data_IF_666122280479
#
_entry.id   IF_666122280479
#
_cell.length_a   1.000
_cell.length_b   1.000
_cell.length_c   1.000
_cell.angle_alpha   90.00
_cell.angle_beta   90.00
_cell.angle_gamma   90.00
#
_symmetry.space_group_name_H-M   'P 1'
#
loop_
_entity.id
_entity.type
_entity.pdbx_description
1 polymer ?
#
# COMPACT_ATOMS: atom_id res chain seq x y z
N UNK A 1 11.57 6.50 -17.17
CA UNK A 1 10.65 4.86 -17.49
C UNK A 1 10.21 5.19 -16.27
N UNK A 2 11.49 4.31 -15.38
CA UNK A 2 11.73 3.47 -13.96
C UNK A 2 10.84 4.91 -13.01
N UNK A 3 10.85 6.00 -12.92
CA UNK A 3 10.51 6.83 -12.09
C UNK A 3 8.57 6.37 -12.28
N UNK A 4 7.91 7.00 -13.35
CA UNK A 4 6.41 6.54 -13.47
C UNK A 4 6.11 5.56 -12.83
N UNK A 5 6.80 4.11 -12.93
CA UNK A 5 6.27 2.96 -12.85
C UNK A 5 6.77 2.80 -11.73
N UNK A 6 7.59 3.58 -10.71
CA UNK A 6 7.64 3.47 -9.19
C UNK A 6 6.81 4.39 -8.85
N UNK A 7 6.21 5.42 -9.23
CA UNK A 7 5.40 6.35 -8.75
C UNK A 7 3.66 5.58 -8.59
N UNK A 8 3.51 4.72 -10.25
CA UNK A 8 2.32 3.92 -9.96
C UNK A 8 2.36 2.68 -9.24
N UNK A 9 3.43 2.41 -8.85
CA UNK A 9 3.30 1.40 -8.08
C UNK A 9 3.63 2.01 -6.30
N UNK A 10 3.89 2.90 -5.94
CA UNK A 10 3.65 3.02 -4.86
C UNK A 10 1.95 3.66 -4.74
N UNK A 11 1.27 4.46 -5.79
CA UNK A 11 0.08 4.59 -5.34
C UNK A 11 -1.03 3.42 -5.32
N UNK A 12 -0.58 2.65 -6.09
CA UNK A 12 -1.37 1.59 -6.12
C UNK A 12 -1.17 0.07 -4.96
N UNK A 13 0.21 -0.15 -4.64
CA UNK A 13 0.01 -0.21 -3.15
C UNK A 13 -0.55 0.44 -1.87
N UNK A 14 -0.33 1.63 -1.58
CA UNK A 14 -0.73 2.39 -0.99
C UNK A 14 -2.61 2.50 -0.84
N UNK A 15 -2.76 2.61 -2.22
CA UNK A 15 -4.51 2.59 -2.14
C UNK A 15 -5.55 1.40 -2.12
N UNK A 16 -4.05 -0.13 -2.14
CA UNK A 16 -4.28 -1.52 -1.66
C UNK A 16 -4.78 -1.58 -0.58
N UNK A 17 -4.02 -0.71 0.35
CA UNK A 17 -4.10 -0.67 2.02
C UNK A 17 -5.34 0.12 2.34
N UNK A 18 -5.28 0.77 1.94
CA UNK A 18 -6.54 1.84 1.93
C UNK A 18 -7.39 1.65 1.74
N UNK A 19 -8.11 0.50 0.42
CA UNK A 19 -9.26 0.18 -0.07
C UNK A 19 -9.27 -1.35 0.60
N UNK A 20 -8.41 -1.95 1.27
CA UNK A 20 -8.58 -3.40 1.78
C UNK A 20 -9.44 -3.19 2.92
N UNK A 21 -9.52 -2.33 3.89
CA UNK A 21 -10.05 -2.01 4.93
C UNK A 21 -11.70 -1.24 4.80
N UNK A 22 -11.90 -0.61 4.04
CA UNK A 22 -12.95 0.25 3.02
C UNK A 22 -14.30 -0.64 3.73
N UNK A 23 -14.48 -1.83 3.12
CA UNK A 23 -15.45 -2.66 3.51
C UNK A 23 -15.26 -2.92 4.71
N UNK A 24 -14.48 -3.25 5.18
CA UNK A 24 -14.58 -3.87 6.96
C UNK A 24 -14.62 -2.77 7.77
N UNK A 25 -14.22 -0.98 7.37
CA UNK A 25 -14.90 -0.33 7.87
C UNK A 25 -16.78 0.31 8.08
N UNK A 26 -16.67 -0.46 6.86
CA UNK A 26 -18.84 0.04 6.98
C UNK A 26 -19.24 -1.32 7.49
N UNK A 27 -18.38 -2.27 8.28
CA UNK A 27 -18.93 -3.30 9.18
C UNK A 27 -18.98 -4.74 8.49
N UNK A 28 -18.70 -4.80 7.05
CA UNK A 28 -18.46 -6.20 6.26
C UNK A 28 -16.83 -6.45 6.49
N UNK A 29 -16.75 -7.43 8.08
CA UNK A 29 -15.81 -7.92 8.07
C UNK A 29 -15.11 -9.17 7.39
N UNK A 30 -14.17 -9.42 6.95
CA UNK A 30 -14.19 -10.55 5.83
C UNK A 30 -13.83 -11.65 6.90
N UNK A 31 -13.26 -12.61 6.24
CA UNK A 31 -13.08 -14.01 6.93
C UNK A 31 -12.09 -14.32 7.53
N UNK A 32 -11.86 -15.19 8.31
CA UNK A 32 -10.06 -15.18 9.31
C UNK A 32 -9.47 -15.32 8.21
N UNK A 33 -9.25 -15.73 7.47
CA UNK A 33 -7.73 -15.88 6.44
C UNK A 33 -7.53 -14.52 5.71
N UNK A 34 -8.31 -14.03 5.80
CA UNK A 34 -8.42 -12.34 4.68
C UNK A 34 -7.93 -11.70 5.67
N UNK A 35 -8.69 -11.91 6.77
CA UNK A 35 -8.33 -10.64 7.83
C UNK A 35 -6.70 -10.95 8.52
N UNK A 36 -6.54 -12.44 9.03
CA UNK A 36 -4.78 -12.65 9.53
C UNK A 36 -4.07 -11.99 7.99
N UNK A 37 -4.46 -12.70 6.76
CA UNK A 37 -3.23 -12.34 5.45
C UNK A 37 -3.07 -10.87 5.73
N UNK A 38 -3.92 -10.03 5.32
CA UNK A 38 -3.84 -8.13 5.56
C UNK A 38 -3.20 -8.22 6.83
N UNK A 39 -3.41 -8.53 8.21
CA UNK A 39 -3.07 -8.04 9.14
C UNK A 39 -1.33 -8.70 9.05
N UNK A 40 -0.86 -9.68 8.41
CA UNK A 40 0.47 -9.23 8.26
C UNK A 40 0.89 -8.86 7.18
N UNK A 41 0.10 -8.26 5.86
CA UNK A 41 1.01 -8.08 4.63
C UNK A 41 1.01 -6.36 4.57
N UNK A 42 -0.11 -5.74 5.24
CA UNK A 42 -0.56 -4.13 4.99
C UNK A 42 0.06 -3.56 5.71
N UNK A 43 1.03 -3.08 6.67
CA UNK A 43 2.58 -2.71 7.28
C UNK A 43 3.77 -3.05 6.51
N UNK A 44 3.86 -4.08 5.61
CA UNK A 44 4.78 -4.39 4.82
C UNK A 44 4.77 -3.86 3.27
N UNK A 45 3.48 -3.93 3.08
CA UNK A 45 2.87 -2.98 1.46
C UNK A 45 2.88 -1.72 1.65
N UNK A 46 2.78 -0.90 2.88
CA UNK A 46 2.71 0.64 3.78
C UNK A 46 4.13 0.84 3.31
N UNK A 47 4.79 0.07 4.05
CA UNK A 47 6.48 0.51 3.91
C UNK A 47 7.14 0.41 2.72
N UNK A 48 6.99 -0.77 1.43
CA UNK A 48 7.03 -0.15 0.49
C UNK A 48 6.49 1.22 -0.26
N UNK A 49 5.41 1.51 -0.34
CA UNK A 49 4.99 2.51 -0.84
C UNK A 49 5.74 3.63 -0.19
N UNK A 50 5.60 3.58 0.86
CA UNK A 50 7.27 4.70 1.26
C UNK A 50 8.58 4.76 1.00
N UNK A 51 8.78 3.68 1.07
CA UNK A 51 10.16 3.12 0.45
C UNK A 51 10.73 4.14 -1.01
N UNK A 52 9.68 3.83 -1.84
CA UNK A 52 9.59 4.65 -2.83
C UNK A 52 9.53 6.22 -3.10
N UNK A 53 8.74 6.58 -2.31
CA UNK A 53 8.52 7.99 -1.85
C UNK A 53 9.42 8.79 -1.34
N UNK A 54 10.19 8.45 -0.46
CA UNK A 54 11.96 8.43 0.32
C UNK A 54 12.83 8.53 -0.65
N UNK A 55 12.71 7.32 -1.83
CA UNK A 55 14.31 7.11 -2.76
C UNK A 55 13.64 8.38 -3.71
N UNK A 56 12.44 8.44 -4.39
CA UNK A 56 12.09 9.61 -5.20
C UNK A 56 12.46 10.97 -4.15
N UNK A 57 11.88 11.08 -3.50
CA UNK A 57 12.46 12.79 -2.73
C UNK A 57 13.70 12.85 -2.70
N UNK A 58 14.61 12.13 -2.17
CA UNK A 58 15.98 12.14 -2.21
C UNK A 58 16.87 12.26 -3.69
N UNK A 59 15.88 11.95 -4.28
CA UNK A 59 16.68 11.82 -5.78
C UNK A 59 16.21 12.80 -6.31
N UNK A 60 15.55 13.97 -6.10
CA UNK A 60 14.98 14.86 -6.42
C UNK A 60 13.79 14.52 -7.87
N UNK A 61 13.43 13.16 -7.72
CA UNK A 61 12.16 12.90 -8.50
C UNK A 61 11.22 13.12 -7.92
N UNK A 62 11.01 13.50 -6.88
CA UNK A 62 9.96 13.79 -6.29
C UNK A 62 8.27 14.29 -6.62
#
# INVERSE_FOLDING_TARGET
SINIAGWLAAFTLALSVLYGVYDWNMGNVPGLLVSTLYNCTNKLIWALALAWVTIACVTGNG
#
